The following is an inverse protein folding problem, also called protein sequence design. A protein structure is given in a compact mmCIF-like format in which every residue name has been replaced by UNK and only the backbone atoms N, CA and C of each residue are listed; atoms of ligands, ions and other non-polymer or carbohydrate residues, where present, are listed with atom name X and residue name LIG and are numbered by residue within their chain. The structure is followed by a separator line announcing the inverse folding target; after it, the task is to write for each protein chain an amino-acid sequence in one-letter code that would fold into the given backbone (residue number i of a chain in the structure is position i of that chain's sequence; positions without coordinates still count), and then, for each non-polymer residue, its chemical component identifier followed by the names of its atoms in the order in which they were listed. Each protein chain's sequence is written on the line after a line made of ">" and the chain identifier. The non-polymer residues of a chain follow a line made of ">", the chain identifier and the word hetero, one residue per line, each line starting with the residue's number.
data_IF_007881900057
#
_entry.id   IF_007881900057
#
_cell.length_a   1.000
_cell.length_b   1.000
_cell.length_c   1.000
_cell.angle_alpha   90.00
_cell.angle_beta   90.00
_cell.angle_gamma   90.00
#
_symmetry.space_group_name_H-M   'P 1'
#
loop_
_entity.id
_entity.type
_entity.pdbx_description
1 polymer ?
#
# COMPACT_ATOMS: atom_id res chain seq x y z
N UNK A 1 -13.82 -19.47 2.04
CA UNK A 1 -13.92 -18.56 0.43
C UNK A 1 -12.43 -18.05 0.94
N UNK A 2 -11.31 -17.83 -0.01
CA UNK A 2 -10.35 -16.97 -0.30
C UNK A 2 -10.48 -15.78 -0.39
N UNK A 3 -10.13 -14.42 0.04
CA UNK A 3 -10.66 -13.21 -0.16
C UNK A 3 -9.79 -12.72 -1.70
N UNK A 4 -10.76 -12.79 -2.37
CA UNK A 4 -10.31 -11.80 -3.75
C UNK A 4 -10.10 -10.29 -3.77
N UNK A 5 -9.06 -9.69 -3.22
CA UNK A 5 -8.26 -8.81 -2.89
C UNK A 5 -8.19 -7.85 -4.55
N UNK A 6 -8.97 -7.33 -4.85
CA UNK A 6 -8.87 -6.68 -6.46
C UNK A 6 -8.09 -5.50 -5.90
N UNK A 7 -6.72 -5.56 -6.77
CA UNK A 7 -6.00 -4.55 -6.86
C UNK A 7 -6.47 -3.22 -7.57
N UNK A 8 -6.62 -1.81 -6.67
CA UNK A 8 -6.55 -0.48 -7.18
C UNK A 8 -5.93 -0.25 -6.45
N UNK A 9 -4.63 0.79 -7.19
CA UNK A 9 -4.00 2.24 -7.18
C UNK A 9 -2.54 2.05 -6.60
N UNK A 10 -1.96 1.02 -7.72
CA UNK A 10 -0.66 0.57 -7.44
C UNK A 10 0.49 1.04 -8.64
N UNK A 11 -0.02 1.10 -10.03
CA UNK A 11 1.03 1.52 -10.86
C UNK A 11 1.17 0.27 -11.64
N UNK A 12 2.61 0.72 -12.49
CA UNK A 12 3.54 -0.17 -13.69
C UNK A 12 4.74 -0.82 -12.50
N UNK A 13 4.89 -0.94 -11.18
CA UNK A 13 5.91 -1.05 -10.77
C UNK A 13 5.83 -2.71 -10.58
N UNK A 14 5.67 -3.65 -11.11
CA UNK A 14 5.99 -4.96 -10.25
C UNK A 14 4.76 -5.75 -10.42
N UNK A 15 3.91 -6.15 -11.06
CA UNK A 15 3.23 -7.34 -10.78
C UNK A 15 3.20 -8.33 -10.89
N UNK A 16 4.81 -8.74 -11.21
CA UNK A 16 5.31 -10.03 -11.27
C UNK A 16 6.27 -10.30 -10.01
N UNK A 17 6.74 -9.49 -9.37
CA UNK A 17 7.63 -9.12 -8.40
C UNK A 17 6.57 -9.33 -7.29
N UNK A 18 5.40 -8.49 -7.35
CA UNK A 18 4.65 -8.16 -6.35
C UNK A 18 3.51 -9.45 -6.11
N UNK A 19 3.23 -10.38 -7.37
CA UNK A 19 2.66 -11.60 -7.21
C UNK A 19 3.68 -12.29 -6.40
N UNK A 20 5.15 -12.32 -6.79
CA UNK A 20 5.35 -13.76 -5.78
C UNK A 20 5.75 -12.96 -4.26
N UNK A 21 6.19 -11.75 -4.09
CA UNK A 21 6.07 -11.49 -2.87
C UNK A 21 4.93 -11.77 -1.86
N UNK A 22 3.44 -11.02 -2.66
CA UNK A 22 2.10 -11.55 -2.12
C UNK A 22 1.99 -12.94 -1.67
N UNK A 23 2.52 -14.10 -2.93
CA UNK A 23 1.66 -15.48 -2.71
C UNK A 23 2.97 -16.04 -2.00
N UNK A 24 4.61 -15.94 -1.20
CA UNK A 24 4.71 -16.20 -0.27
C UNK A 24 5.09 -15.25 1.04
N UNK A 25 4.32 -14.49 1.18
CA UNK A 25 4.23 -13.59 2.36
C UNK A 25 5.39 -12.74 2.61
N UNK A 26 6.52 -13.00 1.85
CA UNK A 26 7.80 -12.23 2.22
C UNK A 26 7.97 -11.30 1.40
N UNK A 27 7.74 -10.34 2.19
CA UNK A 27 8.00 -8.93 2.02
C UNK A 27 9.13 -8.16 2.37
N UNK A 28 10.24 -8.80 2.36
CA UNK A 28 11.82 -8.54 2.73
C UNK A 28 12.56 -9.30 1.77
N UNK A 29 13.51 -8.71 1.22
CA UNK A 29 14.48 -7.15 1.67
C UNK A 29 12.94 -6.36 0.86
N UNK A 30 13.05 -5.19 1.48
CA UNK A 30 12.10 -3.80 0.91
C UNK A 30 12.46 -3.62 -0.30
N UNK A 31 12.28 -3.11 -1.96
CA UNK A 31 12.44 -2.31 -3.00
C UNK A 31 11.46 -1.25 -2.33
N UNK A 32 10.63 -1.15 -1.75
CA UNK A 32 9.98 0.25 -1.52
C UNK A 32 9.56 0.02 -0.10
N UNK A 33 10.36 0.49 1.13
CA UNK A 33 9.64 0.83 2.79
C UNK A 33 8.05 1.15 2.24
N UNK A 34 7.45 0.78 3.29
CA UNK A 34 6.07 1.23 3.82
C UNK A 34 6.48 2.81 4.60
N UNK A 35 6.98 2.68 5.33
CA UNK A 35 7.43 4.18 5.70
C UNK A 35 7.89 5.62 5.13
N UNK A 36 9.07 5.09 4.05
CA UNK A 36 9.67 5.77 2.89
C UNK A 36 7.66 6.12 2.20
N UNK A 37 7.26 5.36 1.79
CA UNK A 37 5.86 5.46 1.32
C UNK A 37 4.61 6.91 1.54
N UNK A 38 4.83 6.30 2.73
CA UNK A 38 4.33 7.47 3.85
C UNK A 38 4.45 8.79 4.25
N UNK A 39 5.75 8.81 3.70
CA UNK A 39 6.17 10.27 3.73
C UNK A 39 5.90 10.60 1.96
N UNK A 40 5.90 9.99 1.09
CA UNK A 40 5.74 10.06 -0.56
C UNK A 40 3.97 10.35 -0.44
N UNK A 41 3.26 9.78 0.33
CA UNK A 41 1.56 9.86 0.62
C UNK A 41 1.57 10.87 1.35
N UNK A 42 2.32 11.92 2.35
CA UNK A 42 1.72 13.06 2.77
C UNK A 42 2.54 14.19 1.83
N UNK A 43 3.22 14.46 0.73
CA UNK A 43 3.25 14.93 -0.06
C UNK A 43 2.43 15.48 -1.12
N UNK A 44 2.14 13.95 -1.18
CA UNK A 44 1.41 14.31 -2.61
C UNK A 44 -0.25 14.61 -2.18
N UNK A 45 -0.43 14.06 -0.74
CA UNK A 45 -2.12 14.77 -0.26
C UNK A 45 -1.68 16.55 -0.19
N UNK A 46 -0.47 17.29 0.17
CA UNK A 46 -0.60 18.23 0.60
C UNK A 46 -0.48 18.92 -0.84
N UNK A 47 -0.16 18.48 -2.01
CA UNK A 47 -0.24 18.73 -3.01
C UNK A 47 -1.53 19.55 -4.02
N UNK A 48 -2.17 17.96 -4.33
CA UNK A 48 -3.63 17.58 -4.09
C UNK A 48 -4.08 18.81 -3.50
N UNK A 49 -4.29 19.17 -2.56
CA UNK A 49 -5.35 19.74 -1.18
C UNK A 49 -4.67 21.42 -1.67
N UNK A 50 -3.34 21.92 -2.01
CA UNK A 50 -3.31 22.62 -2.99
C UNK A 50 -3.55 23.40 -3.99
N UNK A 51 -3.77 22.34 -4.87
CA UNK A 51 -4.38 22.74 -5.89
C UNK A 51 -6.20 22.56 -6.21
N UNK A 52 -6.66 22.12 -4.61
CA UNK A 52 -8.22 22.25 -5.08
C UNK A 52 -8.35 20.20 -5.78
N UNK A 53 -7.50 19.74 -5.93
CA UNK A 53 -7.85 18.74 -7.08
C UNK A 53 -8.38 17.34 -6.41
N UNK A 54 -9.71 17.34 -6.74
CA UNK A 54 -10.45 15.80 -6.51
C UNK A 54 -9.51 14.86 -6.57
N UNK A 55 -8.74 14.12 -5.79
CA UNK A 55 -8.09 12.87 -5.55
C UNK A 55 -8.63 11.59 -5.04
N UNK A 56 -9.74 11.17 -5.16
CA UNK A 56 -10.63 10.03 -4.33
C UNK A 56 -9.73 9.09 -4.29
N UNK A 57 -9.25 8.29 -5.40
CA UNK A 57 -8.20 7.32 -5.00
C UNK A 57 -7.38 7.29 -4.62
N UNK A 58 -6.73 8.42 -4.51
CA UNK A 58 -5.49 8.38 -3.96
C UNK A 58 -5.75 8.76 -1.95
N UNK A 59 -6.85 9.25 -1.85
CA UNK A 59 -7.32 9.29 -0.72
C UNK A 59 -8.48 8.29 0.13
N UNK A 60 -8.58 7.12 -0.87
CA UNK A 60 -9.02 6.00 -0.13
C UNK A 60 -7.67 5.09 0.31
N UNK A 61 -6.53 4.90 -0.92
CA UNK A 61 -5.59 4.35 -0.13
C UNK A 61 -4.91 4.29 1.21
N UNK A 62 -5.06 5.40 1.46
CA UNK A 62 -4.24 6.12 2.43
C UNK A 62 -4.54 5.14 3.97
N UNK A 63 -5.82 4.74 3.89
CA UNK A 63 -5.87 3.70 4.88
C UNK A 63 -5.72 2.49 5.10
N UNK A 64 -5.26 2.17 3.62
CA UNK A 64 -4.50 0.83 3.99
C UNK A 64 -2.88 1.04 4.08
N UNK A 65 -2.19 1.86 3.71
CA UNK A 65 -0.62 2.41 4.20
C UNK A 65 -1.04 2.48 5.59
N UNK A 66 -1.99 3.08 6.07
CA UNK A 66 -1.86 3.29 7.57
C UNK A 66 -2.16 1.85 8.39
N UNK A 67 -2.85 1.12 8.12
CA UNK A 67 -3.06 -0.24 8.77
C UNK A 67 -2.03 -1.18 8.45
N UNK A 68 -1.35 -1.34 7.56
CA UNK A 68 0.09 -1.50 7.02
C UNK A 68 0.94 -1.21 8.44
N UNK A 69 1.05 -0.03 8.51
CA UNK A 69 2.58 0.45 9.38
C UNK A 69 1.86 0.00 10.98
N UNK A 70 0.43 0.33 11.18
CA UNK A 70 -0.24 0.02 12.34
C UNK A 70 0.44 -1.66 12.65
N UNK A 71 0.33 -2.33 11.50
CA UNK A 71 0.29 -3.82 11.90
C UNK A 71 2.82 -4.26 11.89
N UNK A 72 3.45 -3.28 12.11
CA UNK A 72 4.25 -3.46 11.94
C UNK A 72 5.52 -3.47 10.56
N UNK A 73 4.76 -3.01 9.57
CA UNK A 73 5.10 -3.57 8.39
C UNK A 73 6.15 -1.91 7.84
N UNK A 74 6.17 -1.45 8.57
CA UNK A 74 7.24 0.04 7.84
C UNK A 74 8.01 -0.22 7.64
N UNK A 75 8.66 -0.74 8.03
CA UNK A 75 10.24 -1.39 7.05
C UNK A 75 10.12 -2.88 6.35
N UNK A 76 8.95 -3.06 6.20
CA UNK A 76 8.78 -4.14 4.87
C UNK A 76 8.13 -3.56 3.72
N UNK A 77 8.40 -4.55 2.51
CA UNK A 77 8.30 -3.75 1.07
C UNK A 77 6.33 -3.29 1.19
N UNK A 78 6.03 -2.22 0.45
CA UNK A 78 4.37 -1.85 0.04
C UNK A 78 3.56 -2.76 -0.04
N UNK A 79 3.94 -3.75 -0.68
CA UNK A 79 3.79 -4.98 -0.62
C UNK A 79 2.96 -5.75 0.70
N UNK A 80 3.27 -5.40 1.54
CA UNK A 80 2.58 -5.89 2.95
C UNK A 80 0.98 -5.35 2.89
N UNK A 81 0.99 -4.51 2.25
CA UNK A 81 -0.51 -3.66 2.61
C UNK A 81 -1.81 -4.98 1.92
N UNK A 82 -1.40 -6.15 1.22
CA UNK A 82 -2.28 -7.24 1.19
C UNK A 82 -2.61 -8.08 2.18
N UNK A 83 -1.53 -7.94 3.38
CA UNK A 83 -1.84 -8.91 4.50
C UNK A 83 -2.86 -7.70 5.40
N UNK A 84 -2.59 -6.46 5.41
CA UNK A 84 -3.15 -5.80 5.92
C UNK A 84 -4.63 -5.40 5.49
N UNK A 85 -5.06 -5.84 3.79
CA UNK A 85 -6.13 -5.80 3.55
C UNK A 85 -6.76 -6.98 4.35
N UNK A 86 -6.35 -8.07 3.99
CA UNK A 86 -6.56 -9.49 4.45
C UNK A 86 -6.88 -9.59 5.81
N UNK A 87 -6.27 -8.76 7.05
CA UNK A 87 -6.28 -8.33 8.23
C UNK A 87 -7.96 -7.75 8.32
N UNK A 88 -8.17 -6.91 7.79
CA UNK A 88 -9.43 -6.27 7.55
C UNK A 88 -10.52 -6.96 7.22
N UNK A 89 -10.60 -7.75 6.58
CA UNK A 89 -11.49 -8.22 5.87
C UNK A 89 -12.14 -10.25 6.67
N UNK A 90 -11.32 -10.31 7.43
CA UNK A 90 -11.27 -11.35 9.00
C UNK A 90 -12.16 -10.87 10.16
#
# INVERSE_FOLDING_TARGET
>A
MKPIVGFAGLGIMGSAMYANLMAKRAYRPATMKVEVWQKDMRIIGDFVRRLGSPAPLFSATKAVYDAAMRLGYGKADTASVCAALERRSA
#
